data_IF_277281881091
#
_entry.id   IF_277281881091
#
_cell.length_a   1.000
_cell.length_b   1.000
_cell.length_c   1.000
_cell.angle_alpha   90.00
_cell.angle_beta   90.00
_cell.angle_gamma   90.00
#
_symmetry.space_group_name_H-M   'P 1'
#
loop_
_entity.id
_entity.type
_entity.pdbx_description
1 polymer ?
#
# COMPACT_ATOMS: atom_id res chain seq x y z
N UNK A 1 14.12 -2.24 -0.70
CA UNK A 1 14.61 -3.22 -1.66
C UNK A 1 16.24 -3.47 -2.17
N UNK A 2 17.08 -2.18 -1.65
CA UNK A 2 18.21 -2.10 -1.25
C UNK A 2 19.03 -2.06 -2.29
N UNK A 3 20.76 -2.25 -2.48
CA UNK A 3 21.73 -2.37 -3.51
C UNK A 3 21.31 -2.87 -4.86
N UNK A 4 20.04 -4.34 -4.96
CA UNK A 4 19.02 -4.67 -5.59
C UNK A 4 18.84 -3.84 -6.61
N UNK A 5 18.15 -2.87 -6.40
CA UNK A 5 17.12 -1.71 -6.73
C UNK A 5 17.82 -0.52 -7.20
N UNK A 6 19.68 -0.42 -6.36
CA UNK A 6 20.04 1.21 -7.22
C UNK A 6 20.77 0.38 -8.49
N UNK A 7 20.14 1.68 -9.36
CA UNK A 7 20.74 1.44 -10.52
C UNK A 7 22.49 1.83 -10.56
N UNK A 8 22.98 2.67 -10.05
CA UNK A 8 24.42 2.82 -9.22
C UNK A 8 25.56 1.72 -9.13
N UNK A 9 24.62 0.82 -8.34
CA UNK A 9 25.17 -0.49 -8.07
C UNK A 9 25.42 -1.67 -8.96
N UNK A 10 26.50 -2.15 -8.93
CA UNK A 10 27.02 -3.15 -9.94
C UNK A 10 26.74 -4.56 -9.50
N UNK A 11 26.20 -4.84 -8.58
CA UNK A 11 24.63 -5.70 -7.95
C UNK A 11 23.38 -5.80 -8.40
N UNK A 12 23.32 -4.36 -9.25
CA UNK A 12 21.93 -4.68 -9.58
C UNK A 12 21.86 -5.00 -11.23
N UNK A 13 20.81 -6.07 -11.31
CA UNK A 13 21.03 -6.66 -12.37
C UNK A 13 19.60 -5.92 -13.67
N UNK A 14 19.69 -4.55 -13.59
CA UNK A 14 18.48 -4.30 -14.40
C UNK A 14 18.82 -3.65 -15.61
N UNK A 15 20.31 -3.06 -16.00
CA UNK A 15 21.01 -3.10 -17.24
C UNK A 15 21.06 -4.28 -18.21
N UNK A 16 20.94 -5.34 -17.44
CA UNK A 16 21.43 -7.07 -18.03
C UNK A 16 19.66 -7.02 -18.12
N UNK A 17 18.68 -6.56 -18.42
CA UNK A 17 17.15 -6.95 -18.26
C UNK A 17 16.48 -5.97 -19.40
N UNK A 18 15.77 -6.72 -19.87
CA UNK A 18 14.81 -5.79 -20.67
C UNK A 18 13.34 -4.91 -20.11
N UNK A 19 12.58 -4.26 -20.39
CA UNK A 19 11.74 -3.87 -19.58
C UNK A 19 10.87 -4.43 -18.98
N UNK A 20 10.35 -5.59 -19.39
CA UNK A 20 9.51 -6.45 -18.99
C UNK A 20 10.09 -7.95 -17.91
N UNK A 21 11.17 -8.06 -18.41
CA UNK A 21 12.34 -9.16 -17.44
C UNK A 21 12.31 -8.05 -15.80
N UNK A 22 12.67 -6.69 -16.00
CA UNK A 22 12.83 -5.84 -14.95
C UNK A 22 11.49 -5.80 -13.97
N UNK A 23 10.43 -5.55 -14.90
CA UNK A 23 9.43 -5.49 -14.24
C UNK A 23 8.72 -6.63 -13.70
N UNK A 24 9.40 -7.82 -14.29
CA UNK A 24 8.87 -9.42 -13.25
C UNK A 24 9.94 -9.53 -12.10
N UNK A 25 10.85 -8.60 -12.07
CA UNK A 25 12.14 -9.22 -11.41
C UNK A 25 11.35 -8.02 -9.71
N UNK A 26 10.83 -6.97 -10.32
CA UNK A 26 10.70 -6.09 -9.44
C UNK A 26 9.40 -6.65 -8.56
N UNK A 27 8.68 -7.36 -9.38
CA UNK A 27 7.50 -7.47 -8.78
C UNK A 27 7.75 -9.54 -7.45
N UNK A 28 8.92 -9.85 -7.96
CA UNK A 28 9.46 -11.39 -7.56
C UNK A 28 10.16 -10.83 -6.40
N UNK A 29 10.70 -9.56 -6.57
CA UNK A 29 11.58 -9.31 -5.27
C UNK A 29 10.41 -8.55 -4.12
N UNK A 30 9.77 -7.89 -4.41
CA UNK A 30 8.56 -7.42 -3.91
C UNK A 30 7.68 -8.49 -3.41
N UNK A 31 7.54 -9.37 -3.76
CA UNK A 31 6.83 -10.52 -2.88
C UNK A 31 7.65 -11.07 -1.86
N UNK A 32 9.10 -11.10 -2.25
CA UNK A 32 10.16 -12.00 -1.20
C UNK A 32 9.63 -11.16 0.12
N UNK A 33 10.35 -10.11 -0.10
CA UNK A 33 9.94 -8.67 0.95
C UNK A 33 8.86 -8.29 1.28
N UNK A 34 8.20 -7.97 1.62
CA UNK A 34 6.06 -8.34 1.86
C UNK A 34 6.29 -9.66 2.27
N UNK A 35 6.69 -11.09 2.13
CA UNK A 35 6.52 -12.20 3.15
C UNK A 35 7.71 -11.98 4.06
N UNK A 36 8.77 -11.46 4.40
CA UNK A 36 9.57 -11.44 4.96
C UNK A 36 9.49 -10.18 6.47
N UNK A 37 8.65 -8.73 5.55
CA UNK A 37 8.17 -7.87 6.62
C UNK A 37 7.06 -8.73 7.20
N UNK A 38 6.31 -9.35 6.81
CA UNK A 38 5.02 -9.74 7.24
C UNK A 38 5.38 -10.48 8.45
N UNK A 39 6.67 -10.81 9.17
CA UNK A 39 6.56 -11.53 10.38
C UNK A 39 7.06 -10.91 11.47
N UNK A 40 7.00 -9.37 10.96
CA UNK A 40 7.27 -8.26 12.27
C UNK A 40 5.96 -8.06 12.80
N UNK A 41 5.78 -7.22 13.74
CA UNK A 41 4.80 -6.12 14.42
C UNK A 41 4.55 -4.94 13.86
N UNK A 42 4.75 -4.32 12.72
CA UNK A 42 5.17 -3.16 12.19
C UNK A 42 5.50 -2.89 10.87
N UNK A 43 4.67 -2.50 9.88
CA UNK A 43 5.28 -1.98 8.65
C UNK A 43 4.91 -0.43 8.26
N UNK A 44 6.06 0.10 8.02
CA UNK A 44 5.95 1.47 7.70
C UNK A 44 6.07 1.80 6.27
N UNK A 45 4.53 2.42 5.91
CA UNK A 45 4.40 2.77 4.82
C UNK A 45 4.97 4.06 4.04
N UNK A 46 5.49 4.68 3.45
CA UNK A 46 6.28 6.67 2.77
C UNK A 46 4.99 6.56 1.62
N UNK A 47 4.43 7.36 2.15
CA UNK A 47 3.30 7.92 0.89
C UNK A 47 3.14 9.49 1.13
N UNK A 48 2.20 9.45 -0.37
CA UNK A 48 1.55 11.47 0.07
C UNK A 48 0.41 11.14 1.06
N UNK A 49 0.26 12.27 1.71
CA UNK A 49 -0.95 12.59 2.05
C UNK A 49 -2.30 11.80 2.08
N UNK A 50 -3.26 11.79 2.82
CA UNK A 50 -4.81 12.02 2.57
C UNK A 50 -5.25 13.30 1.89
N UNK A 51 -6.39 12.93 0.62
CA UNK A 51 -6.91 12.14 1.37
C UNK A 51 -6.39 10.96 -0.42
N UNK A 52 -5.69 11.19 -1.07
CA UNK A 52 -5.09 10.22 -2.45
C UNK A 52 -3.96 10.11 -1.97
N UNK A 53 -3.51 8.83 -1.20
CA UNK A 53 -2.37 8.39 -0.73
C UNK A 53 -1.71 7.86 -2.18
N UNK A 54 -2.28 7.06 -2.88
CA UNK A 54 -1.34 6.20 -3.84
C UNK A 54 -2.04 6.18 -5.18
N UNK A 55 -1.54 5.56 -6.49
CA UNK A 55 -2.16 5.66 -7.57
C UNK A 55 -3.29 5.15 -7.44
N UNK A 56 -4.34 5.99 -8.55
CA UNK A 56 -5.91 5.66 -8.42
C UNK A 56 -5.94 4.24 -9.39
N UNK A 57 -4.81 3.82 -9.97
CA UNK A 57 -5.25 2.60 -11.02
C UNK A 57 -5.13 1.56 -10.06
N UNK A 58 -4.43 1.45 -8.33
CA UNK A 58 -3.93 0.51 -8.09
C UNK A 58 -3.08 -0.52 -8.45
N UNK A 59 -2.18 -0.42 -9.32
CA UNK A 59 -1.57 -0.48 -9.67
C UNK A 59 -0.39 -0.91 -9.28
N UNK A 60 0.28 0.03 -8.27
CA UNK A 60 1.61 -0.03 -7.85
C UNK A 60 1.99 -1.13 -7.08
N UNK A 61 3.15 -1.75 -7.00
CA UNK A 61 3.79 -3.03 -6.64
C UNK A 61 3.37 -2.84 -5.23
N UNK A 62 3.04 -1.79 -3.91
CA UNK A 62 2.66 -1.65 -2.81
C UNK A 62 1.18 -2.11 -3.04
N UNK A 63 0.29 -1.65 -3.90
CA UNK A 63 -1.51 -2.13 -3.84
C UNK A 63 -2.11 -3.17 -4.59
N UNK A 64 -0.66 -3.87 -5.26
CA UNK A 64 -0.86 -5.03 -6.56
C UNK A 64 -0.17 -6.39 -5.50
N UNK A 65 0.74 -6.27 -4.55
CA UNK A 65 1.35 -7.40 -4.46
C UNK A 65 1.60 -7.03 -3.09
N UNK A 66 2.32 -6.21 -2.14
CA UNK A 66 2.74 -6.13 -1.12
C UNK A 66 1.66 -5.67 0.06
N UNK A 67 0.80 -4.66 -0.04
CA UNK A 67 -0.41 -4.90 0.53
C UNK A 67 -1.37 -5.77 0.99
N UNK A 68 -1.58 -6.75 -0.31
CA UNK A 68 -2.30 -8.00 -0.42
C UNK A 68 -1.82 -9.31 0.82
N UNK A 69 -0.41 -9.40 0.51
CA UNK A 69 0.10 -9.97 1.32
C UNK A 69 0.44 -9.96 2.98
N UNK A 70 0.79 -8.68 3.42
CA UNK A 70 0.65 -8.05 4.40
C UNK A 70 -0.67 -7.97 5.12
N UNK A 71 -2.31 -8.11 4.57
CA UNK A 71 -3.32 -7.89 4.65
C UNK A 71 -3.83 -9.20 5.05
N UNK A 72 -3.10 -10.37 4.40
CA UNK A 72 -3.42 -11.65 4.62
C UNK A 72 -2.85 -12.22 5.63
N UNK A 73 -1.64 -11.95 6.01
CA UNK A 73 -0.37 -12.49 7.07
C UNK A 73 -1.23 -12.37 8.34
N UNK A 74 -1.94 -10.52 7.96
CA UNK A 74 -2.89 -10.57 9.67
C UNK A 74 -4.37 -10.74 9.83
N UNK A 75 -5.34 -11.12 8.21
CA UNK A 75 -5.98 -11.98 8.37
C UNK A 75 -5.35 -13.49 9.06
N UNK A 76 -4.44 -14.34 8.68
CA UNK A 76 -3.98 -15.05 9.24
C UNK A 76 -3.62 -15.32 10.93
N UNK A 77 -3.45 -14.13 11.67
CA UNK A 77 -3.05 -13.77 13.32
C UNK A 77 -2.08 -13.91 13.49
N UNK A 78 -1.29 -13.03 12.20
CA UNK A 78 0.07 -12.47 12.53
C UNK A 78 -0.52 -11.28 13.38
N UNK A 79 0.53 -10.67 14.14
CA UNK A 79 0.11 -9.59 15.31
C UNK A 79 1.17 -8.33 14.92
N UNK A 80 1.04 -7.81 13.40
CA UNK A 80 0.92 -7.06 12.59
C UNK A 80 0.35 -6.03 12.20
N UNK A 81 0.54 -4.35 12.46
CA UNK A 81 -0.15 -3.15 11.76
C UNK A 81 0.69 -2.61 10.77
N UNK A 82 -0.19 -1.74 9.64
CA UNK A 82 0.85 -0.97 8.92
C UNK A 82 0.24 0.52 9.56
N UNK A 83 1.37 1.09 9.62
CA UNK A 83 1.48 2.30 10.09
C UNK A 83 1.62 3.29 8.23
N UNK A 84 1.09 4.69 8.31
CA UNK A 84 1.62 5.73 7.24
C UNK A 84 2.32 6.56 7.73
N UNK A 85 3.58 6.83 7.37
CA UNK A 85 4.12 8.41 7.47
C UNK A 85 3.93 9.34 6.12
N UNK A 86 4.21 10.51 6.18
CA UNK A 86 4.08 11.60 4.86
C UNK A 86 5.76 12.54 5.13
N UNK A 87 6.40 11.82 4.78
CA UNK A 87 7.53 12.89 4.71
C UNK A 87 8.00 14.00 3.96
N UNK A 88 6.76 14.36 3.37
CA UNK A 88 6.75 15.49 2.15
C UNK A 88 5.67 16.67 2.68
N UNK A 89 5.26 16.30 4.22
CA UNK A 89 4.26 17.14 4.87
C UNK A 89 5.35 17.99 6.03
N UNK A 90 5.82 19.01 5.63
CA UNK A 90 6.33 19.59 6.93
C UNK A 90 5.78 19.74 8.16
N UNK A 91 6.54 19.66 9.22
CA UNK A 91 6.11 19.16 10.58
C UNK A 91 5.21 17.97 11.18
N UNK A 92 5.15 17.24 9.78
CA UNK A 92 4.69 16.19 9.92
C UNK A 92 5.40 14.82 9.94
N UNK A 93 6.86 15.20 9.97
CA UNK A 93 8.33 13.92 9.87
C UNK A 93 8.09 13.21 11.22
N UNK A 94 7.73 13.27 12.28
CA UNK A 94 7.90 11.95 13.35
C UNK A 94 6.04 12.07 13.41
N UNK A 95 5.49 12.13 12.58
CA UNK A 95 3.99 11.80 13.00
C UNK A 95 3.34 9.92 11.67
N UNK A 96 2.96 9.08 12.69
CA UNK A 96 3.08 7.90 11.97
C UNK A 96 1.19 7.56 12.60
N UNK A 97 0.36 7.29 11.72
CA UNK A 97 -1.01 6.46 12.20
C UNK A 97 -1.22 5.29 11.36
N UNK A 98 -2.29 4.32 12.31
CA UNK A 98 -2.35 3.13 11.45
C UNK A 98 -3.17 3.25 10.67
N UNK A 99 -3.59 2.39 9.78
CA UNK A 99 -4.13 2.55 8.75
C UNK A 99 -4.80 0.79 8.51
N UNK A 100 -4.35 0.12 9.12
CA UNK A 100 -4.47 -1.21 9.20
C UNK A 100 -3.86 -2.30 10.42
N UNK A 101 -4.57 -2.96 11.27
CA UNK A 101 -5.73 -3.19 10.89
C UNK A 101 -7.19 -2.45 11.19
N UNK A 102 -6.73 -1.24 12.33
CA UNK A 102 -7.41 0.08 13.03
C UNK A 102 -6.92 1.28 11.88
N UNK A 103 -8.26 1.44 11.03
CA UNK A 103 -7.73 2.79 10.08
C UNK A 103 -8.08 4.19 10.88
N UNK A 104 -6.52 4.65 11.35
CA UNK A 104 -6.54 5.85 12.38
C UNK A 104 -6.32 7.13 11.36
N UNK A 105 -6.85 7.04 10.35
CA UNK A 105 -6.87 8.10 9.25
C UNK A 105 -7.67 9.75 9.68
N UNK A 106 -8.46 9.40 10.72
CA UNK A 106 -8.94 10.48 11.34
C UNK A 106 -7.97 11.06 12.25
N UNK A 107 -7.30 10.75 13.11
CA UNK A 107 -5.73 11.63 13.39
C UNK A 107 -4.72 12.03 12.67
N UNK A 108 -4.60 11.34 11.64
CA UNK A 108 -3.66 12.64 10.70
C UNK A 108 -4.54 13.86 10.40
N UNK A 109 -6.07 13.36 9.76
CA UNK A 109 -6.92 14.75 9.40
C UNK A 109 -7.43 15.78 10.62
N UNK A 110 -7.24 15.31 11.92
CA UNK A 110 -7.32 16.23 13.10
C UNK A 110 -6.15 17.17 13.37
N UNK A 111 -4.97 16.78 12.81
CA UNK A 111 -3.70 17.49 13.05
C UNK A 111 -2.64 17.90 11.74
N UNK A 112 -3.66 17.71 10.67
CA UNK A 112 -3.44 18.76 9.30
C UNK A 112 -3.74 18.71 8.43
N UNK A 113 -5.64 18.78 8.91
CA UNK A 113 -6.19 18.64 7.59
C UNK A 113 -6.30 17.89 6.43
N UNK A 114 -7.36 18.72 4.87
CA UNK A 114 -7.06 18.11 4.11
C UNK A 114 -6.41 18.96 3.03
N UNK A 115 -5.81 19.91 3.83
CA UNK A 115 -5.56 21.05 3.01
C UNK A 115 -4.28 20.82 1.84
N UNK A 116 -3.80 19.77 2.19
CA UNK A 116 -2.32 19.60 0.99
C UNK A 116 -3.04 18.86 -0.13
N UNK A 117 -4.28 19.50 -0.67
CA UNK A 117 -4.60 18.71 -2.26
C UNK A 117 -3.67 19.39 -3.16
N UNK A 118 -2.76 19.13 -3.26
CA UNK A 118 -2.07 19.40 -4.35
C UNK A 118 -2.17 18.06 -5.39
N UNK A 119 -3.30 18.03 -6.68
CA UNK A 119 -2.98 16.65 -7.53
C UNK A 119 -1.75 16.14 -8.01
N UNK A 120 -1.27 15.09 -7.15
CA UNK A 120 -0.63 14.91 -7.95
C UNK A 120 -0.44 14.09 -9.42
N UNK A 121 0.49 14.36 -10.52
CA UNK A 121 0.18 14.13 -11.65
C UNK A 121 0.75 12.45 -11.33
N UNK A 122 -0.04 11.53 -11.57
CA UNK A 122 -0.02 10.14 -11.65
C UNK A 122 1.00 9.75 -12.60
N UNK A 123 1.87 8.90 -12.66
CA UNK A 123 2.22 7.86 -13.67
C UNK A 123 1.13 7.23 -14.99
N UNK A 124 0.74 7.50 -16.30
CA UNK A 124 0.24 6.86 -16.67
C UNK A 124 -0.04 5.28 -16.56
N UNK A 125 -0.53 4.14 -15.70
CA UNK A 125 0.26 2.77 -16.05
C UNK A 125 -1.40 2.20 -16.84
N UNK A 126 -0.91 1.41 -17.61
CA UNK A 126 -2.00 0.68 -18.30
C UNK A 126 -2.48 0.11 -17.56
N UNK A 127 -4.13 -0.19 -17.45
CA UNK A 127 -4.78 -0.95 -16.64
C UNK A 127 -4.63 -2.01 -17.56
N UNK A 128 -4.37 -3.32 -16.26
CA UNK A 128 -4.79 -4.70 -16.43
C UNK A 128 -6.25 -4.73 -16.28
N UNK A 129 -7.06 -4.67 -17.67
CA UNK A 129 -8.60 -5.66 -16.71
C UNK A 129 -8.59 -6.42 -16.14
N UNK A 130 -8.48 -7.87 -16.12
CA UNK A 130 -8.37 -8.60 -15.50
C UNK A 130 -7.69 -7.96 -13.87
N UNK A 131 -6.74 -7.27 -13.48
CA UNK A 131 -6.46 -6.83 -12.24
C UNK A 131 -7.67 -5.96 -11.64
N UNK A 132 -8.01 -4.94 -12.65
CA UNK A 132 -9.51 -4.43 -11.91
C UNK A 132 -10.63 -4.99 -11.89
N UNK A 133 -11.18 -5.85 -12.27
CA UNK A 133 -11.96 -7.29 -12.27
C UNK A 133 -11.54 -7.53 -10.90
N UNK A 134 -10.45 -8.66 -10.70
CA UNK A 134 -10.02 -9.09 -8.95
C UNK A 134 -9.97 -8.35 -8.30
N UNK A 135 -9.80 -7.10 -8.32
CA UNK A 135 -10.03 -6.05 -7.04
C UNK A 135 -11.34 -5.65 -6.72
N UNK A 136 -12.07 -5.75 -7.66
CA UNK A 136 -13.82 -5.52 -7.68
C UNK A 136 -14.28 -6.47 -6.90
N UNK A 137 -13.71 -7.93 -7.70
CA UNK A 137 -14.71 -8.76 -6.65
C UNK A 137 -13.86 -9.37 -5.18
N UNK A 138 -13.37 -8.67 -4.90
CA UNK A 138 -12.63 -8.74 -3.40
C UNK A 138 -12.62 -7.68 -2.52
N UNK A 139 -13.28 -6.70 -2.72
CA UNK A 139 -13.71 -5.63 -1.95
C UNK A 139 -15.24 -6.08 -1.62
N UNK A 140 -15.20 -6.64 0.11
CA UNK A 140 -16.41 -6.69 0.37
C UNK A 140 -17.37 -6.04 0.10
N UNK A 141 -18.54 -5.97 -0.61
CA UNK A 141 -20.13 -5.45 -0.55
C UNK A 141 -20.30 -4.85 0.66
N UNK A 142 -19.96 -3.56 1.20
CA UNK A 142 -20.35 -2.57 1.70
C UNK A 142 -21.83 -2.41 1.62
N UNK A 143 -22.82 -3.35 1.59
CA UNK A 143 -23.75 -3.58 1.43
C UNK A 143 -24.39 -5.06 2.32
N UNK A 144 -24.39 -5.14 3.75
CA UNK A 144 -25.86 -5.76 4.07
C UNK A 144 -26.21 -5.11 5.48
N UNK A 145 -26.51 -4.30 5.98
CA UNK A 145 -27.44 -3.81 7.05
C UNK A 145 -29.06 -4.90 7.37
N UNK A 146 -28.43 -5.64 8.01
CA UNK A 146 -29.95 -6.47 8.12
C UNK A 146 -29.67 -6.61 9.71
N UNK A 147 -29.86 -5.46 10.72
CA UNK A 147 -31.13 -5.79 10.81
C UNK A 147 -31.65 -6.26 12.07
N UNK A 148 -31.05 -5.58 13.12
CA UNK A 148 -31.96 -5.85 14.79
C UNK A 148 -32.70 -6.08 14.50
N UNK A 149 -33.01 -7.54 14.82
CA UNK A 149 -34.71 -8.53 15.80
C UNK A 149 -34.23 -8.00 16.88
N UNK A 150 -35.42 -7.52 17.50
CA UNK A 150 -35.86 -6.98 18.79
C UNK A 150 -36.71 -8.39 19.69
N UNK A 151 -36.42 -8.98 20.62
CA UNK A 151 -36.64 -9.71 21.53
C UNK A 151 -38.36 -9.15 21.71
N UNK A 152 -39.47 -9.89 21.84
CA UNK A 152 -40.37 -9.90 22.87
C UNK A 152 -41.25 -11.65 22.87
#
# INVERSE_FOLDING_TARGET
>A
MGPLMNTDDPLCPKEKKSKQQWSKYVKGASVIFAWYIAKGEKVTVLSPPPPQRFNPSGMTTYQAIEEPILKWAIAGGANLRIEMVHPTVKGAEDFAYEVWPVNQTATWVAAFGLKNLQKRPWRSTKMDPLHVAIKKAIEPSKALSIGTRLVY
#
